data_IF_502534898588
#
_entry.id   IF_502534898588
#
_cell.length_a   1.000
_cell.length_b   1.000
_cell.length_c   1.000
_cell.angle_alpha   90.00
_cell.angle_beta   90.00
_cell.angle_gamma   90.00
#
_symmetry.space_group_name_H-M   'P 1'
#
loop_
_entity.id
_entity.type
_entity.pdbx_description
1 polymer ?
#
# COMPACT_ATOMS: atom_id res chain seq x y z
N UNK A 1 9.81 4.47 19.80
CA UNK A 1 10.48 6.01 19.61
C UNK A 1 9.08 7.11 19.40
N UNK A 2 8.52 7.76 19.47
CA UNK A 2 7.50 9.12 19.74
C UNK A 2 7.07 9.27 18.29
N UNK A 3 5.94 9.55 17.79
CA UNK A 3 5.66 9.87 16.32
C UNK A 3 6.63 11.10 15.93
N UNK A 4 6.34 12.07 17.07
CA UNK A 4 7.75 13.13 16.39
C UNK A 4 8.80 12.99 16.67
N UNK A 5 9.92 11.98 16.99
CA UNK A 5 11.10 11.95 17.12
C UNK A 5 11.59 11.15 15.93
N UNK A 6 10.29 9.88 15.14
CA UNK A 6 10.38 9.95 13.87
C UNK A 6 10.34 10.76 12.91
N UNK A 7 8.63 11.93 12.87
CA UNK A 7 8.80 12.55 11.94
C UNK A 7 10.27 14.09 11.95
N UNK A 8 10.36 14.07 13.04
CA UNK A 8 12.11 15.09 12.84
C UNK A 8 13.51 14.43 11.81
N UNK A 9 13.25 12.83 12.45
CA UNK A 9 14.33 12.23 11.91
C UNK A 9 13.78 11.80 10.16
N UNK A 10 12.75 12.08 9.68
CA UNK A 10 12.00 11.73 8.32
C UNK A 10 12.59 12.84 7.78
N UNK A 11 12.17 14.32 8.26
CA UNK A 11 12.61 15.23 8.13
C UNK A 11 13.87 15.87 7.45
N UNK A 12 14.96 15.12 8.25
CA UNK A 12 15.97 15.38 7.52
C UNK A 12 16.55 14.78 6.39
N UNK A 13 15.71 13.87 5.94
CA UNK A 13 16.43 12.52 4.88
C UNK A 13 15.03 12.58 3.76
N UNK A 14 13.63 13.34 3.77
CA UNK A 14 12.78 13.18 3.06
C UNK A 14 12.65 14.38 2.91
N UNK A 15 11.68 15.13 1.72
CA UNK A 15 11.38 16.18 1.66
C UNK A 15 10.10 16.56 2.10
N UNK A 16 9.57 17.47 3.37
CA UNK A 16 8.94 17.66 4.19
C UNK A 16 8.52 16.26 5.10
N UNK A 17 9.57 15.32 5.19
CA UNK A 17 9.39 13.87 5.97
C UNK A 17 8.75 13.03 5.78
N UNK A 18 8.11 13.02 3.97
CA UNK A 18 7.22 11.66 3.71
C UNK A 18 7.46 11.68 2.39
N UNK A 19 7.21 10.26 1.85
CA UNK A 19 7.38 10.15 0.46
C UNK A 19 5.69 10.39 -0.44
N UNK A 20 4.73 10.77 -0.09
CA UNK A 20 3.78 11.57 -0.47
C UNK A 20 3.43 12.74 0.63
N UNK A 21 2.79 13.96 -0.26
CA UNK A 21 2.28 15.12 0.46
C UNK A 21 1.22 14.73 1.46
N UNK A 22 0.45 14.23 1.20
CA UNK A 22 -0.71 14.22 1.69
C UNK A 22 -0.49 13.84 3.06
N UNK A 23 0.21 12.53 3.35
CA UNK A 23 1.00 12.07 4.47
C UNK A 23 1.70 13.16 5.65
N UNK A 24 2.50 13.74 5.16
CA UNK A 24 2.83 15.13 6.18
C UNK A 24 1.63 16.39 7.04
N UNK A 25 0.56 15.56 6.47
CA UNK A 25 -0.52 16.69 7.59
C UNK A 25 -0.84 17.83 7.34
N UNK A 26 -0.25 18.17 6.78
CA UNK A 26 -0.10 20.38 6.72
C UNK A 26 -1.48 20.56 6.38
N UNK A 27 -2.51 19.91 5.91
CA UNK A 27 -4.21 20.21 5.95
C UNK A 27 -4.62 20.47 7.10
N UNK A 28 -4.20 19.75 7.92
CA UNK A 28 -5.09 19.12 9.41
C UNK A 28 -3.94 19.88 10.89
N UNK A 29 -2.66 19.51 10.50
CA UNK A 29 -1.74 20.33 11.43
C UNK A 29 -1.14 19.21 12.66
N UNK A 30 -0.44 19.22 13.08
CA UNK A 30 -0.10 18.20 14.20
C UNK A 30 1.32 17.64 13.67
N UNK A 31 1.41 16.41 14.05
CA UNK A 31 2.45 15.38 13.95
C UNK A 31 1.69 14.06 13.09
N UNK A 32 2.39 13.93 11.99
CA UNK A 32 1.64 12.59 11.59
C UNK A 32 2.09 11.49 12.36
N UNK A 33 1.03 10.27 11.71
CA UNK A 33 1.19 9.14 12.26
C UNK A 33 2.03 8.24 11.49
N UNK A 34 2.95 7.82 12.43
CA UNK A 34 4.17 6.84 12.12
C UNK A 34 3.23 5.26 12.57
N UNK A 35 2.55 4.91 11.14
CA UNK A 35 2.42 3.29 11.56
C UNK A 35 3.46 2.24 11.34
N UNK A 36 3.66 1.40 12.79
CA UNK A 36 4.04 0.14 12.89
C UNK A 36 3.34 -1.00 12.61
N UNK A 37 2.39 -1.19 12.89
CA UNK A 37 1.19 -2.24 12.32
C UNK A 37 -0.09 -2.01 11.88
N UNK A 38 -0.66 -2.77 10.97
CA UNK A 38 -2.03 -2.75 10.71
C UNK A 38 -2.62 -4.18 10.94
N UNK A 39 -4.18 -4.32 10.97
CA UNK A 39 -4.60 -5.78 11.44
C UNK A 39 -6.42 -5.68 11.12
N UNK A 40 -6.71 -6.33 9.69
CA UNK A 40 -8.40 -6.05 9.81
C UNK A 40 -8.67 -4.40 9.56
N UNK A 41 -9.81 -3.87 10.29
CA UNK A 41 -9.84 -2.48 10.70
C UNK A 41 -9.12 -1.52 10.76
N UNK A 42 -8.14 -2.00 11.91
CA UNK A 42 -7.55 -0.90 12.40
C UNK A 42 -6.06 -0.92 12.10
N UNK A 43 -5.34 0.20 12.66
CA UNK A 43 -3.95 0.46 12.84
C UNK A 43 -3.41 1.35 14.23
N UNK A 44 -1.95 1.08 14.43
CA UNK A 44 -1.26 1.17 15.37
C UNK A 44 -0.48 1.59 14.97
N UNK A 45 0.04 3.10 15.93
CA UNK A 45 1.21 4.12 15.32
C UNK A 45 2.37 3.46 16.18
N UNK A 46 3.25 4.32 16.29
CA UNK A 46 4.50 4.09 16.79
C UNK A 46 4.61 4.13 18.08
N UNK A 47 3.77 4.85 18.84
CA UNK A 47 3.49 4.74 20.49
C UNK A 47 2.16 3.89 20.87
N UNK A 48 2.02 2.69 19.66
CA UNK A 48 0.80 2.00 20.11
C UNK A 48 -0.16 2.48 20.36
N UNK A 49 -0.48 3.89 20.05
CA UNK A 49 -2.15 4.36 19.86
C UNK A 49 -2.93 3.45 18.95
N UNK A 50 -4.19 2.69 19.15
CA UNK A 50 -4.68 2.26 17.96
C UNK A 50 -5.36 2.93 17.55
N UNK A 51 -6.02 2.72 16.01
CA UNK A 51 -7.17 3.61 15.34
C UNK A 51 -8.12 2.54 14.67
N UNK A 52 -9.45 3.23 14.36
CA UNK A 52 -10.02 2.76 13.63
C UNK A 52 -9.64 2.80 12.14
N UNK A 53 -9.65 2.71 10.86
CA UNK A 53 -9.11 3.06 9.91
C UNK A 53 -10.19 3.56 8.80
N UNK A 54 -10.32 4.24 8.28
CA UNK A 54 -10.80 4.85 7.22
C UNK A 54 -10.42 5.30 6.64
N UNK A 55 -9.02 5.50 6.05
CA UNK A 55 -7.76 5.62 4.92
C UNK A 55 -7.78 4.36 4.24
N UNK A 56 -7.67 3.33 4.80
CA UNK A 56 -7.25 1.92 4.13
C UNK A 56 -6.06 2.19 3.51
N UNK A 57 -5.10 2.42 3.21
CA UNK A 57 -3.93 3.07 2.55
C UNK A 57 -4.08 3.66 1.03
N UNK A 58 -5.62 4.66 1.66
CA UNK A 58 -5.79 5.37 0.29
C UNK A 58 -6.48 4.60 -1.00
N UNK A 59 -7.40 3.72 -0.22
CA UNK A 59 -7.93 2.25 -1.25
C UNK A 59 -7.36 0.78 -1.37
N UNK A 60 -6.09 0.94 -1.28
CA UNK A 60 -6.48 -0.34 -1.69
C UNK A 60 -6.30 -1.70 -0.64
N UNK A 61 -6.49 -1.46 0.67
CA UNK A 61 -7.06 -2.45 1.97
C UNK A 61 -8.53 -2.76 2.00
N UNK A 62 -9.31 -2.76 1.00
CA UNK A 62 -10.76 -2.97 0.79
C UNK A 62 -11.07 -4.39 1.66
N UNK A 63 -10.03 -5.10 1.58
CA UNK A 63 -10.63 -6.14 2.48
C UNK A 63 -9.95 -6.29 3.95
N UNK A 64 -9.72 -5.30 4.11
CA UNK A 64 -8.68 -5.19 5.49
C UNK A 64 -7.41 -5.04 5.69
N UNK A 65 -6.59 -4.67 6.32
CA UNK A 65 -4.88 -5.02 6.31
C UNK A 65 -4.76 -6.61 6.96
N UNK A 66 -3.88 -7.26 6.18
CA UNK A 66 -3.50 -8.38 6.77
C UNK A 66 -4.21 -9.18 6.54
N UNK A 67 -5.04 -9.41 5.55
CA UNK A 67 -6.24 -10.47 5.25
C UNK A 67 -5.80 -11.88 5.06
N UNK A 68 -5.61 -12.82 5.55
CA UNK A 68 -4.92 -13.97 5.89
C UNK A 68 -5.12 -14.84 4.63
N UNK A 69 -5.73 -15.11 3.27
CA UNK A 69 -5.83 -15.10 2.36
C UNK A 69 -4.95 -14.68 1.37
N UNK A 70 -4.62 -12.98 1.41
CA UNK A 70 -4.10 -12.46 0.43
C UNK A 70 -2.40 -12.95 0.83
N UNK A 71 -1.86 -12.62 2.53
CA UNK A 71 -1.32 -13.30 3.54
C UNK A 71 -0.24 -14.17 2.97
N UNK A 72 -1.13 -15.18 2.82
CA UNK A 72 -0.61 -16.54 2.81
C UNK A 72 -0.37 -16.43 1.15
N UNK A 73 -1.00 -15.85 0.04
CA UNK A 73 -0.81 -15.66 -1.25
C UNK A 73 0.73 -15.13 -1.69
N UNK A 74 0.99 -14.13 -0.83
CA UNK A 74 2.28 -13.05 -0.88
C UNK A 74 3.18 -14.26 -0.24
N UNK A 75 3.14 -14.92 0.78
CA UNK A 75 4.57 -15.77 1.51
C UNK A 75 4.92 -16.87 0.58
N UNK A 76 3.13 -17.13 -0.07
CA UNK A 76 4.01 -18.35 -0.70
C UNK A 76 4.66 -17.73 -2.18
N UNK A 77 4.08 -16.91 -2.99
CA UNK A 77 4.74 -16.14 -4.00
C UNK A 77 6.30 -15.66 -4.00
N UNK A 78 6.50 -15.23 -2.78
CA UNK A 78 7.75 -14.99 -2.26
C UNK A 78 9.07 -15.68 -2.34
N UNK A 79 8.08 -17.46 -2.20
CA UNK A 79 9.08 -18.44 -2.28
C UNK A 79 9.91 -18.73 -3.15
N UNK A 80 9.29 -18.52 -4.76
CA UNK A 80 9.45 -18.87 -5.75
C UNK A 80 10.21 -17.62 -6.38
N UNK A 81 10.75 -16.19 -5.81
CA UNK A 81 10.97 -14.87 -5.92
C UNK A 81 9.92 -14.50 -6.19
N UNK A 82 10.87 -12.71 -5.99
CA UNK A 82 10.24 -11.50 -6.13
C UNK A 82 9.67 -11.07 -7.53
N UNK A 83 10.64 -11.42 -8.72
CA UNK A 83 10.78 -11.29 -9.79
C UNK A 83 11.53 -11.88 -10.52
N UNK A 84 11.01 -12.03 -12.17
CA UNK A 84 12.00 -12.47 -12.70
C UNK A 84 12.26 -12.10 -14.13
N UNK A 85 12.33 -11.24 -14.60
CA UNK A 85 12.20 -10.79 -15.73
C UNK A 85 11.70 -11.54 -17.01
N UNK A 86 10.58 -12.04 -17.21
CA UNK A 86 10.49 -13.22 -18.32
C UNK A 86 9.00 -13.59 -17.74
N UNK A 87 7.96 -13.87 -18.85
CA UNK A 87 6.59 -13.92 -18.49
C UNK A 87 6.54 -15.06 -17.63
N UNK A 88 5.02 -14.92 -16.81
CA UNK A 88 4.84 -15.95 -15.87
C UNK A 88 2.82 -16.20 -15.61
N UNK A 89 2.57 -17.54 -15.53
CA UNK A 89 1.06 -18.11 -15.63
C UNK A 89 0.15 -16.96 -14.70
N UNK A 90 0.78 -16.30 -13.69
CA UNK A 90 0.02 -15.34 -12.71
C UNK A 90 0.02 -14.20 -13.94
N UNK A 91 0.37 -13.81 -14.50
CA UNK A 91 0.13 -12.40 -15.56
C UNK A 91 -0.92 -12.99 -16.18
N UNK A 92 -1.12 -13.80 -16.58
CA UNK A 92 -2.11 -14.14 -17.71
C UNK A 92 -3.54 -14.15 -16.76
N UNK A 93 -3.59 -14.63 -15.62
CA UNK A 93 -4.77 -15.13 -14.47
C UNK A 93 -4.67 -14.17 -14.14
N UNK A 94 -4.02 -12.93 -14.02
CA UNK A 94 -4.04 -11.44 -13.65
C UNK A 94 -5.14 -10.55 -14.33
N UNK A 95 -4.45 -10.58 -15.33
CA UNK A 95 -5.34 -10.56 -16.97
C UNK A 95 -6.68 -10.46 -17.43
N UNK A 96 -6.65 -11.86 -17.33
CA UNK A 96 -8.03 -12.16 -17.48
C UNK A 96 -9.29 -12.11 -16.73
N UNK A 97 -8.60 -12.05 -15.15
CA UNK A 97 -9.72 -11.38 -14.04
C UNK A 97 -10.30 -9.75 -14.28
N UNK A 98 -9.21 -8.90 -14.50
CA UNK A 98 -9.57 -7.83 -14.92
C UNK A 98 -10.57 -7.69 -16.33
N UNK A 99 -10.15 -8.03 -17.70
CA UNK A 99 -10.95 -7.90 -18.56
C UNK A 99 -12.35 -8.43 -18.21
N UNK A 100 -12.56 -9.59 -18.03
CA UNK A 100 -13.69 -10.45 -17.34
C UNK A 100 -14.49 -9.00 -16.15
N UNK A 101 -14.01 -8.37 -15.18
CA UNK A 101 -14.45 -7.39 -14.54
C UNK A 101 -14.67 -6.27 -14.85
N UNK A 102 -14.15 -5.25 -16.07
CA UNK A 102 -14.10 -4.26 -16.14
C UNK A 102 -14.57 -4.24 -18.04
N UNK A 103 -15.86 -4.36 -18.20
CA UNK A 103 -16.15 -4.47 -19.28
C UNK A 103 -15.69 -3.62 -20.88
N UNK A 104 -15.36 -2.64 -20.61
CA UNK A 104 -14.40 -1.85 -21.53
C UNK A 104 -13.07 -2.12 -21.81
N UNK A 105 -12.95 -3.41 -21.24
CA UNK A 105 -10.75 -3.41 -21.52
C UNK A 105 -11.62 -5.10 -22.15
N UNK A 106 -11.01 -4.79 -23.37
CA UNK A 106 -10.43 -5.80 -24.18
C UNK A 106 -9.39 -6.54 -23.93
N UNK A 107 -8.42 -5.72 -23.89
CA UNK A 107 -6.82 -6.06 -23.42
C UNK A 107 -6.44 -5.21 -22.22
N UNK A 108 -5.15 -5.66 -21.80
CA UNK A 108 -4.46 -4.99 -20.03
C UNK A 108 -3.07 -5.11 -20.40
N UNK A 109 -2.42 -4.03 -20.20
CA UNK A 109 -1.22 -3.79 -20.05
C UNK A 109 -0.90 -3.38 -18.50
N UNK A 110 -0.53 -4.45 -17.44
CA UNK A 110 0.16 -4.22 -15.97
C UNK A 110 1.24 -2.81 -16.10
N UNK A 111 1.43 -2.36 -15.05
CA UNK A 111 1.95 -1.11 -14.69
C UNK A 111 2.36 -1.28 -13.31
N UNK A 112 2.94 -0.27 -12.65
CA UNK A 112 3.08 -0.46 -10.99
C UNK A 112 2.79 0.73 -10.40
N UNK A 113 2.16 1.31 -11.20
CA UNK A 113 1.42 2.34 -10.54
C UNK A 113 0.57 3.67 -11.08
N UNK A 114 -0.53 3.72 -10.81
CA UNK A 114 -1.48 4.63 -11.18
C UNK A 114 -1.23 5.84 -12.18
N UNK A 115 -0.14 6.20 -11.70
CA UNK A 115 0.26 7.48 -12.55
C UNK A 115 1.39 7.07 -13.64
N UNK A 116 1.74 5.74 -13.91
CA UNK A 116 2.16 5.22 -15.47
C UNK A 116 0.76 4.87 -16.17
N UNK A 117 -0.22 4.59 -15.30
CA UNK A 117 -0.99 4.10 -16.24
C UNK A 117 -2.06 5.07 -16.92
N UNK A 118 -1.94 6.48 -16.43
CA UNK A 118 -3.01 7.45 -16.57
C UNK A 118 -2.09 8.32 -17.48
N UNK A 119 -0.80 8.56 -17.57
CA UNK A 119 0.14 9.03 -18.66
C UNK A 119 0.12 8.08 -20.42
#
# INVERSE_FOLDING_TARGET
MSNQALFERAQRVIPGGVNSPVRAFRAVGGTPRFIARAQGPYMWDAEGQRYIDYIGSWGPMILGHGHPAVLEAVQKAALDGFSFGAPTEREVELAEAIVALVPSVEQVRLTSRGTEAGM
#
